data_IF_557664938391
#
_entry.id   IF_557664938391
#
_cell.length_a   1.000
_cell.length_b   1.000
_cell.length_c   1.000
_cell.angle_alpha   90.00
_cell.angle_beta   90.00
_cell.angle_gamma   90.00
#
_symmetry.space_group_name_H-M   'P 1'
#
loop_
_entity.id
_entity.type
_entity.pdbx_description
1 polymer ?
#
# COMPACT_ATOMS: atom_id res chain seq x y z
N UNK A 1 -11.31 -2.22 -18.78
CA UNK A 1 -10.83 -1.29 -17.70
C UNK A 1 -8.87 -2.33 -17.31
N UNK A 2 -8.15 -1.71 -17.84
CA UNK A 2 -6.96 -2.20 -17.33
C UNK A 2 -6.76 -2.76 -16.25
N UNK A 3 -6.37 -3.82 -15.71
CA UNK A 3 -5.66 -3.97 -14.25
C UNK A 3 -4.24 -3.85 -13.94
N UNK A 4 -4.40 -2.78 -13.57
CA UNK A 4 -2.32 -2.21 -13.81
C UNK A 4 -2.04 -3.40 -12.47
N UNK A 5 -1.26 -3.71 -12.41
CA UNK A 5 -0.39 -4.12 -11.65
C UNK A 5 1.00 -4.46 -11.78
N UNK A 6 2.02 -4.13 -10.58
CA UNK A 6 3.29 -4.40 -10.39
C UNK A 6 3.57 -5.54 -9.42
N UNK A 7 4.58 -6.35 -10.13
CA UNK A 7 5.06 -7.31 -8.79
C UNK A 7 6.15 -6.60 -8.31
N UNK A 8 6.50 -6.54 -6.86
CA UNK A 8 7.60 -6.48 -6.20
C UNK A 8 8.38 -7.64 -5.61
N UNK A 9 9.34 -7.69 -6.20
CA UNK A 9 10.44 -8.62 -5.49
C UNK A 9 10.62 -8.54 -3.83
N UNK A 10 10.27 -9.30 -2.58
CA UNK A 10 10.48 -9.46 -1.35
C UNK A 10 11.24 -10.90 -1.06
N UNK A 11 11.99 -10.89 0.44
CA UNK A 11 11.99 -12.15 0.95
C UNK A 11 10.37 -12.25 2.05
N UNK A 12 10.50 -13.91 2.12
CA UNK A 12 9.67 -13.64 3.75
C UNK A 12 10.41 -13.82 4.96
N UNK A 13 10.02 -13.73 6.27
CA UNK A 13 11.21 -14.21 7.09
C UNK A 13 11.44 -15.78 7.40
N UNK A 14 11.64 -16.18 6.30
CA UNK A 14 12.30 -17.73 5.99
C UNK A 14 13.39 -17.84 4.93
N UNK A 15 13.43 -16.32 4.42
CA UNK A 15 14.55 -16.01 3.57
C UNK A 15 14.39 -16.18 1.90
N UNK A 16 13.30 -16.86 1.51
CA UNK A 16 12.43 -17.09 0.60
C UNK A 16 12.18 -16.55 -0.22
N UNK A 17 11.84 -16.64 -1.56
CA UNK A 17 11.88 -15.31 -2.59
C UNK A 17 10.67 -15.08 -2.91
N UNK A 18 9.83 -14.20 -2.53
CA UNK A 18 8.39 -13.88 -2.50
C UNK A 18 8.25 -12.55 -3.52
N UNK A 19 6.91 -12.25 -3.39
CA UNK A 19 6.59 -10.64 -4.28
C UNK A 19 5.03 -9.84 -3.88
N UNK A 20 5.43 -9.08 -3.05
CA UNK A 20 4.58 -8.12 -2.88
C UNK A 20 3.74 -7.51 -4.17
N UNK A 21 2.57 -7.69 -4.14
CA UNK A 21 1.71 -6.89 -5.67
C UNK A 21 0.81 -5.94 -5.04
N UNK A 22 1.12 -4.60 -6.16
CA UNK A 22 0.57 -3.61 -6.29
C UNK A 22 -0.69 -3.27 -7.05
N UNK A 23 -2.17 -3.00 -7.04
CA UNK A 23 -2.74 -2.99 -7.84
C UNK A 23 -3.83 -1.92 -7.18
N UNK A 24 -4.12 -1.36 -8.84
CA UNK A 24 -5.39 -0.19 -8.57
C UNK A 24 -6.82 -1.08 -8.77
N UNK A 25 -7.60 -0.56 -7.73
CA UNK A 25 -8.98 -1.54 -7.82
C UNK A 25 -9.72 -0.24 -7.05
N UNK A 26 -11.14 0.33 -7.89
CA UNK A 26 -12.01 0.91 -7.63
C UNK A 26 -11.19 2.66 -7.44
N UNK A 27 -9.95 2.81 -8.00
CA UNK A 27 -9.48 3.53 -7.72
C UNK A 27 -8.85 4.42 -6.23
N UNK A 28 -8.77 2.93 -6.24
CA UNK A 28 -7.64 2.89 -4.89
C UNK A 28 -6.19 2.02 -5.31
N UNK A 29 -5.12 2.08 -4.21
CA UNK A 29 -4.41 1.58 -4.22
C UNK A 29 -4.39 0.23 -3.23
N UNK A 30 -3.94 -0.58 -3.87
CA UNK A 30 -4.41 -1.90 -3.26
C UNK A 30 -3.06 -2.77 -3.29
N UNK A 31 -2.70 -2.98 -1.86
CA UNK A 31 -1.13 -3.71 -1.57
C UNK A 31 -1.70 -5.24 -1.02
N UNK A 32 -1.06 -6.21 -1.59
CA UNK A 32 -1.48 -7.73 -1.48
C UNK A 32 0.19 -8.17 -0.84
N UNK A 33 0.18 -8.22 -0.02
CA UNK A 33 1.05 -8.88 1.17
C UNK A 33 1.12 -10.52 0.47
N UNK A 34 2.82 -11.24 0.63
CA UNK A 34 2.15 -12.68 0.51
C UNK A 34 1.09 -13.24 1.54
N UNK A 35 0.66 -14.34 0.98
CA UNK A 35 -0.19 -14.88 1.87
C UNK A 35 0.39 -15.97 3.09
N UNK A 36 -0.12 -15.15 4.40
CA UNK A 36 0.26 -16.16 5.34
C UNK A 36 1.44 -15.59 5.95
N UNK A 37 2.35 -14.94 5.64
CA UNK A 37 3.72 -14.47 5.82
C UNK A 37 4.40 -12.96 5.90
N UNK A 38 5.31 -12.75 6.51
CA UNK A 38 5.80 -11.69 6.67
C UNK A 38 6.51 -11.39 5.36
N UNK A 39 7.09 -9.96 4.77
CA UNK A 39 7.33 -9.47 3.29
C UNK A 39 8.39 -8.90 4.31
N UNK A 40 9.63 -9.48 3.91
CA UNK A 40 10.97 -8.48 4.49
C UNK A 40 11.29 -7.80 2.89
N UNK A 41 11.71 -6.83 3.12
CA UNK A 41 12.02 -5.60 2.12
C UNK A 41 13.76 -5.57 2.24
N UNK A 42 14.75 -5.25 1.76
CA UNK A 42 15.53 -4.72 1.47
C UNK A 42 15.51 -3.30 1.28
N UNK A 43 16.66 -2.27 1.66
CA UNK A 43 16.74 -0.92 1.08
C UNK A 43 15.82 -0.55 -0.98
N UNK A 44 16.76 -1.76 -1.33
CA UNK A 44 16.62 -1.48 -2.51
C UNK A 44 14.93 -1.91 -3.27
N UNK A 45 14.69 -2.99 -2.53
CA UNK A 45 13.36 -3.67 -2.90
C UNK A 45 12.27 -2.52 -2.65
N UNK A 46 12.57 -2.05 -1.10
CA UNK A 46 11.54 -0.62 -0.94
C UNK A 46 11.58 0.11 -1.80
N UNK A 47 12.83 1.23 -2.70
CA UNK A 47 13.08 1.72 -3.79
C UNK A 47 12.12 1.05 -4.83
N UNK A 48 12.31 0.12 -5.16
CA UNK A 48 11.02 -0.33 -5.98
C UNK A 48 9.69 -0.53 -6.26
N UNK A 49 9.44 -0.58 -4.65
CA UNK A 49 8.11 -0.46 -3.93
C UNK A 49 7.68 1.16 -3.84
N UNK A 50 8.61 1.98 -3.97
CA UNK A 50 8.26 3.37 -3.94
C UNK A 50 7.49 3.96 -5.30
N UNK A 51 8.63 3.11 -6.19
CA UNK A 51 8.03 3.30 -7.96
C UNK A 51 6.84 2.84 -8.08
N UNK A 52 6.76 1.70 -7.85
CA UNK A 52 5.63 0.94 -8.30
C UNK A 52 3.93 1.73 -7.15
N UNK A 53 4.27 2.14 -6.23
CA UNK A 53 3.13 2.67 -5.73
C UNK A 53 2.95 4.30 -5.89
N UNK A 54 4.02 5.13 -6.43
CA UNK A 54 3.88 6.43 -7.57
C UNK A 54 3.20 5.81 -8.78
N UNK A 55 3.26 4.84 -9.46
CA UNK A 55 2.91 4.59 -10.93
C UNK A 55 1.29 4.34 -10.11
N UNK A 56 1.17 3.64 -9.39
CA UNK A 56 -0.48 3.29 -8.87
C UNK A 56 -0.75 4.49 -8.73
N UNK A 57 -0.57 5.03 -7.84
CA UNK A 57 -1.20 6.76 -7.54
C UNK A 57 -1.51 7.22 -8.58
N UNK A 58 -0.54 7.27 -9.94
CA UNK A 58 -0.80 8.31 -10.68
C UNK A 58 -1.89 7.45 -11.79
N UNK A 59 -2.19 5.96 -11.62
CA UNK A 59 -3.47 5.79 -12.43
C UNK A 59 -4.20 5.45 -11.57
N UNK A 60 -4.18 6.21 -10.35
CA UNK A 60 -5.52 5.58 -9.64
C UNK A 60 -6.19 7.04 -9.93
N UNK A 61 -7.67 7.07 -10.18
CA UNK A 61 -8.16 8.47 -10.54
C UNK A 61 -8.19 9.43 -8.71
N UNK A 62 -7.49 10.79 -8.75
CA UNK A 62 -7.51 11.24 -8.08
C UNK A 62 -8.39 11.07 -6.71
N UNK A 63 -8.46 10.56 -5.53
CA UNK A 63 -8.90 10.14 -4.70
C UNK A 63 -9.73 11.39 -4.28
N UNK A 64 -11.09 11.74 -4.65
CA UNK A 64 -12.05 12.93 -4.48
C UNK A 64 -11.39 13.16 -2.54
N UNK A 65 -11.21 14.27 -2.41
CA UNK A 65 -9.79 14.65 -0.99
C UNK A 65 -11.13 13.85 0.32
N UNK A 66 -10.15 12.68 0.75
CA UNK A 66 -10.69 11.86 1.71
C UNK A 66 -11.27 12.68 2.94
N UNK A 67 -12.70 12.64 3.00
CA UNK A 67 -13.61 12.84 3.98
C UNK A 67 -12.46 12.89 5.35
N UNK A 68 -11.66 13.56 5.75
CA UNK A 68 -11.21 14.02 6.92
C UNK A 68 -12.84 13.70 7.96
N UNK A 69 -12.67 12.43 8.96
CA UNK A 69 -13.42 12.50 9.57
C UNK A 69 -13.04 13.08 10.72
N UNK A 70 -13.78 14.44 10.75
CA UNK A 70 -13.68 15.32 11.91
C UNK A 70 -13.77 14.60 12.89
N UNK A 71 -12.77 14.10 13.39
CA UNK A 71 -12.11 14.24 14.93
C UNK A 71 -12.45 15.04 15.88
N UNK A 72 -13.73 14.81 16.52
CA UNK A 72 -14.19 15.53 17.58
C UNK A 72 -13.31 15.88 18.93
N UNK A 73 -13.41 16.55 19.61
CA UNK A 73 -12.62 16.53 20.71
C UNK A 73 -13.46 16.43 21.57
N UNK A 74 -12.94 14.92 22.40
CA UNK A 74 -13.42 14.77 23.64
C UNK A 74 -13.69 15.83 24.51
N UNK A 75 -14.78 15.98 25.12
CA UNK A 75 -15.00 17.19 26.22
C UNK A 75 -13.95 16.48 27.69
N UNK A 76 -12.96 17.39 27.75
CA UNK A 76 -12.57 17.13 29.14
C UNK A 76 -13.70 17.24 30.46
N UNK A 77 -13.69 15.96 30.83
CA UNK A 77 -14.83 16.49 31.90
C UNK A 77 -14.10 16.74 33.12
N UNK A 78 -13.96 18.28 33.76
CA UNK A 78 -13.82 18.87 34.87
C UNK A 78 -14.00 17.86 36.28
N UNK A 79 -13.32 17.57 36.86
CA UNK A 79 -13.57 17.48 38.27
C UNK A 79 -14.00 18.27 39.26
#
# INVERSE_FOLDING_TARGET
MSDQRWWVACRDAFGRDRAVTVLVDHGQVVLVAPPGETAVLSAQEISRLRVALDQAAGDAPAAGPGRGRRSTPVPRRSA
#
